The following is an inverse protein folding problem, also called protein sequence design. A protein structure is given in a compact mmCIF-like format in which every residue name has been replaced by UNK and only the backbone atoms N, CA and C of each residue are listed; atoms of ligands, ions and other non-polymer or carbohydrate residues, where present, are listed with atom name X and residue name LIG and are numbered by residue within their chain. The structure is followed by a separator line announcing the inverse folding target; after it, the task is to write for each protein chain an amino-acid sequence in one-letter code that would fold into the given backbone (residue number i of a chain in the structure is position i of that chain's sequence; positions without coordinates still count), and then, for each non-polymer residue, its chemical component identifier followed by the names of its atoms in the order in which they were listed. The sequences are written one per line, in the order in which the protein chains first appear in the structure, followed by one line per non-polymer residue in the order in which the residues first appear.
data_IF_820666522953
#
_entry.id   IF_820666522953
#
_cell.length_a   1.000
_cell.length_b   1.000
_cell.length_c   1.000
_cell.angle_alpha   90.00
_cell.angle_beta   90.00
_cell.angle_gamma   90.00
#
_symmetry.space_group_name_H-M   'P 1'
#
loop_
_entity.id
_entity.type
_entity.pdbx_description
1 polymer ?
#
# COMPACT_ATOMS: atom_id res chain seq x y z
N UNK A 1 -67.01 -17.49 39.67
CA UNK A 1 -67.59 -16.30 39.09
C UNK A 1 -66.32 -16.37 38.30
N UNK A 2 -66.50 -17.37 37.24
CA UNK A 2 -67.25 -16.71 36.19
C UNK A 2 -66.68 -15.22 35.30
N UNK A 3 -65.42 -15.82 34.22
CA UNK A 3 -65.29 -15.03 33.05
C UNK A 3 -64.81 -15.43 32.16
N UNK A 4 -64.96 -16.28 30.99
CA UNK A 4 -65.60 -16.30 29.96
C UNK A 4 -64.71 -16.14 28.61
N UNK A 5 -64.05 -16.81 28.50
CA UNK A 5 -63.62 -16.67 26.65
C UNK A 5 -64.83 -17.25 25.81
N UNK A 6 -65.07 -16.40 24.73
CA UNK A 6 -65.75 -17.00 23.38
C UNK A 6 -64.79 -16.75 22.32
N UNK A 7 -64.13 -17.49 21.32
CA UNK A 7 -65.41 -17.71 20.66
C UNK A 7 -64.56 -17.84 18.75
N UNK A 8 -64.61 -18.45 18.29
CA UNK A 8 -63.51 -18.89 17.04
C UNK A 8 -64.17 -18.01 16.41
N UNK A 9 -64.19 -18.35 14.47
CA UNK A 9 -62.46 -19.05 14.02
C UNK A 9 -62.18 -18.91 12.46
N UNK A 10 -61.48 -19.07 12.06
CA UNK A 10 -60.98 -19.57 10.43
C UNK A 10 -59.78 -18.33 9.69
N UNK A 11 -59.37 -18.43 9.11
CA UNK A 11 -59.30 -18.78 7.51
C UNK A 11 -57.90 -19.40 6.87
N UNK A 12 -57.45 -19.61 6.13
CA UNK A 12 -56.34 -20.55 5.36
C UNK A 12 -55.63 -19.33 4.50
N UNK A 13 -54.51 -20.08 4.92
CA UNK A 13 -53.23 -20.30 3.08
C UNK A 13 -52.80 -19.04 3.42
N UNK A 14 -51.09 -18.71 3.52
CA UNK A 14 -50.31 -18.19 2.71
C UNK A 14 -49.22 -19.15 2.69
N UNK A 15 -49.15 -19.40 1.50
CA UNK A 15 -47.10 -20.26 1.24
C UNK A 15 -46.60 -20.16 1.36
N UNK A 16 -45.28 -20.98 1.75
CA UNK A 16 -44.45 -20.51 2.53
C UNK A 16 -43.06 -19.87 1.32
N UNK A 17 -42.73 -18.55 2.14
CA UNK A 17 -42.11 -17.82 1.87
C UNK A 17 -40.64 -18.67 2.16
N UNK A 18 -39.36 -19.71 1.74
CA UNK A 18 -38.15 -20.17 2.08
C UNK A 18 -37.63 -18.72 2.12
N UNK A 19 -37.11 -18.48 3.28
CA UNK A 19 -36.55 -17.34 3.18
C UNK A 19 -35.00 -17.95 2.98
N UNK A 20 -34.38 -17.22 2.20
CA UNK A 20 -33.05 -18.09 1.80
C UNK A 20 -32.13 -17.41 3.17
N UNK A 21 -32.10 -18.48 3.84
CA UNK A 21 -30.66 -18.40 5.11
C UNK A 21 -29.67 -17.81 4.84
N UNK A 22 -29.33 -17.37 3.83
CA UNK A 22 -28.00 -16.86 3.64
C UNK A 22 -27.74 -15.26 4.42
N UNK A 23 -28.20 -15.45 5.96
CA UNK A 23 -27.13 -14.56 6.98
C UNK A 23 -25.99 -14.98 6.86
N UNK A 24 -25.09 -13.55 5.98
CA UNK A 24 -24.42 -13.07 5.87
C UNK A 24 -23.99 -12.65 7.08
N UNK A 25 -23.46 -13.24 8.09
CA UNK A 25 -23.30 -12.95 9.26
C UNK A 25 -21.64 -11.95 8.97
N UNK A 26 -21.96 -10.77 8.99
CA UNK A 26 -20.80 -9.71 8.91
C UNK A 26 -20.24 -9.73 10.20
N UNK A 27 -19.06 -10.38 10.40
CA UNK A 27 -18.65 -9.52 11.47
C UNK A 27 -17.96 -7.91 11.80
N UNK A 28 -19.13 -7.40 11.34
CA UNK A 28 -18.46 -5.53 11.45
C UNK A 28 -17.51 -5.88 12.99
N UNK A 29 -16.49 -6.01 12.30
CA UNK A 29 -15.63 -5.24 13.21
C UNK A 29 -15.63 -3.95 13.71
N UNK A 30 -16.75 -3.70 14.81
CA UNK A 30 -16.70 -2.38 15.66
C UNK A 30 -14.99 -1.89 16.32
N UNK A 31 -14.29 -0.97 15.08
CA UNK A 31 -13.68 -0.42 15.92
C UNK A 31 -13.77 0.47 16.71
N UNK A 32 -13.70 -0.33 18.24
CA UNK A 32 -13.86 0.63 19.16
C UNK A 32 -13.13 2.02 19.35
N UNK A 33 -14.15 3.10 19.26
CA UNK A 33 -13.66 4.42 18.68
C UNK A 33 -12.51 4.33 20.33
N UNK A 34 -11.65 5.07 20.23
CA UNK A 34 -10.54 5.24 20.99
C UNK A 34 -10.90 5.56 22.70
N UNK A 35 -10.44 4.80 23.30
CA UNK A 35 -10.37 4.63 24.62
C UNK A 35 -8.70 5.01 24.79
N UNK A 36 -8.23 6.03 25.53
CA UNK A 36 -7.22 6.72 25.54
C UNK A 36 -6.18 5.79 25.98
N UNK A 37 -4.56 5.31 25.01
CA UNK A 37 -3.88 4.30 25.24
C UNK A 37 -3.85 3.30 23.38
N UNK A 38 -4.49 3.25 23.09
CA UNK A 38 -4.97 2.64 21.64
C UNK A 38 -4.45 3.39 20.26
N UNK A 39 -3.68 4.04 20.24
CA UNK A 39 -3.12 4.45 19.51
C UNK A 39 -2.45 4.01 18.59
N UNK A 40 -2.82 3.96 16.71
CA UNK A 40 -2.57 3.25 15.60
C UNK A 40 -0.87 3.75 15.28
N UNK A 41 -0.42 4.77 15.94
CA UNK A 41 0.88 5.46 15.87
C UNK A 41 2.04 4.95 17.11
N UNK A 42 3.33 4.67 15.92
CA UNK A 42 4.02 4.53 16.59
C UNK A 42 4.82 5.36 17.41
N UNK A 43 5.20 5.47 18.44
CA UNK A 43 6.34 6.58 19.28
C UNK A 43 7.26 5.75 19.37
N UNK A 44 8.31 7.02 19.94
CA UNK A 44 9.68 7.01 19.91
C UNK A 44 9.65 6.40 21.58
N UNK A 45 10.64 5.65 21.76
CA UNK A 45 10.76 4.99 23.46
C UNK A 45 11.97 6.28 24.11
N UNK A 46 11.15 7.14 25.19
CA UNK A 46 11.79 8.01 25.66
C UNK A 46 13.09 7.75 26.28
N UNK A 47 13.33 6.62 26.42
CA UNK A 47 15.05 5.76 26.71
C UNK A 47 15.88 5.78 25.87
N UNK A 48 15.60 5.45 24.69
CA UNK A 48 16.33 5.72 23.61
C UNK A 48 15.31 5.58 22.30
N UNK A 49 15.05 7.06 21.79
CA UNK A 49 14.82 7.43 20.66
C UNK A 49 15.18 7.47 19.17
N UNK A 50 16.28 6.90 19.45
CA UNK A 50 17.34 7.03 18.02
C UNK A 50 16.96 5.39 17.31
N UNK A 51 17.04 5.93 16.43
CA UNK A 51 16.93 4.54 14.75
C UNK A 51 15.95 3.47 15.24
N UNK A 52 14.99 3.58 15.75
CA UNK A 52 13.66 2.79 16.20
C UNK A 52 13.63 1.55 14.99
N UNK A 53 13.30 0.02 15.15
CA UNK A 53 13.24 -0.90 14.20
C UNK A 53 11.58 -0.46 13.71
N UNK A 54 10.52 -0.52 13.92
CA UNK A 54 9.24 -0.14 13.89
C UNK A 54 9.08 0.95 13.61
N UNK A 55 8.43 1.10 12.62
CA UNK A 55 8.64 2.85 11.80
C UNK A 55 6.88 2.76 11.58
N UNK A 56 6.37 2.06 11.11
CA UNK A 56 4.74 2.12 10.92
C UNK A 56 4.80 0.99 11.28
N UNK A 57 3.24 0.71 12.06
CA UNK A 57 2.34 -0.66 12.38
C UNK A 57 1.01 -0.34 12.20
N UNK A 58 0.26 -0.78 11.72
CA UNK A 58 -1.05 -0.53 10.93
C UNK A 58 -1.83 -2.14 11.24
N UNK A 59 -2.72 -2.07 11.87
CA UNK A 59 -3.64 -3.74 12.31
C UNK A 59 -5.14 -3.31 11.79
N UNK A 60 -5.56 -4.27 11.14
CA UNK A 60 -6.85 -4.29 10.96
C UNK A 60 -7.39 -5.11 9.57
N UNK A 61 -8.04 -5.12 8.33
CA UNK A 61 -8.67 -5.42 7.27
C UNK A 61 -7.58 -6.18 6.62
N UNK A 62 -6.19 -5.14 6.68
CA UNK A 62 -5.00 -5.41 6.06
C UNK A 62 -3.70 -4.65 7.22
N UNK A 63 -2.96 -6.16 7.51
CA UNK A 63 -2.14 -5.51 8.14
C UNK A 63 -0.75 -5.27 7.30
N UNK A 64 -0.61 -3.42 7.85
CA UNK A 64 0.54 -3.47 7.51
C UNK A 64 1.95 -3.17 8.51
N UNK A 65 3.05 -3.04 7.62
CA UNK A 65 4.37 -3.05 8.53
C UNK A 65 5.07 -2.36 7.62
N UNK A 66 6.33 -1.21 8.59
CA UNK A 66 7.16 -1.13 7.55
C UNK A 66 8.36 -0.80 8.97
N UNK A 67 9.80 -1.81 8.84
CA UNK A 67 10.68 -2.14 10.00
C UNK A 67 12.22 -1.62 8.97
N UNK A 68 13.05 -0.97 10.19
CA UNK A 68 14.31 -0.76 9.50
C UNK A 68 14.61 -1.79 9.28
N UNK A 69 15.72 -2.18 8.07
CA UNK A 69 16.19 -3.58 7.72
C UNK A 69 17.87 -3.19 8.46
N UNK A 70 18.53 -1.97 7.36
CA UNK A 70 19.75 -0.97 7.96
C UNK A 70 19.38 0.38 8.29
N UNK A 71 20.64 0.88 8.67
CA UNK A 71 20.78 2.16 8.90
C UNK A 71 22.50 2.22 9.00
N UNK A 72 23.01 2.70 8.25
CA UNK A 72 24.62 3.16 7.76
C UNK A 72 25.04 4.53 7.78
N UNK A 73 25.79 4.85 8.31
CA UNK A 73 26.30 6.23 8.46
C UNK A 73 27.71 6.04 8.45
N UNK A 74 28.24 7.46 7.52
CA UNK A 74 29.00 7.31 6.87
C UNK A 74 29.51 8.48 6.20
N UNK A 75 30.48 8.52 5.01
CA UNK A 75 31.42 9.72 4.07
C UNK A 75 30.33 9.29 2.84
N UNK A 76 29.93 10.18 1.73
CA UNK A 76 29.38 10.11 0.50
C UNK A 76 30.41 9.30 0.17
N UNK A 77 32.34 10.10 0.22
CA UNK A 77 33.35 9.21 -0.61
C UNK A 77 34.33 9.52 -0.16
N UNK A 78 35.37 8.93 0.24
CA UNK A 78 36.55 9.15 1.18
C UNK A 78 37.44 10.62 1.23
N UNK A 79 37.04 11.24 -0.07
CA UNK A 79 37.52 12.53 -0.53
C UNK A 79 36.42 14.01 -0.19
N UNK A 80 35.38 13.33 -0.57
CA UNK A 80 33.93 14.22 0.04
C UNK A 80 33.94 14.88 1.75
N UNK A 81 33.86 15.95 1.65
CA UNK A 81 32.89 16.73 3.12
C UNK A 81 31.96 16.60 3.33
N UNK A 82 30.92 15.99 2.44
CA UNK A 82 29.57 15.49 2.80
C UNK A 82 29.45 14.01 3.37
N UNK A 83 28.75 14.19 4.26
CA UNK A 83 28.57 12.82 5.15
C UNK A 83 27.08 11.76 4.19
N UNK A 84 26.66 10.71 4.40
CA UNK A 84 25.42 10.51 4.11
C UNK A 84 25.13 9.32 4.99
N UNK A 85 23.93 8.65 5.09
CA UNK A 85 23.20 7.74 5.84
C UNK A 85 22.62 6.97 4.61
N UNK A 86 22.92 5.72 5.06
CA UNK A 86 22.03 5.21 3.76
C UNK A 86 21.29 4.17 5.01
N UNK A 87 19.94 3.68 4.47
CA UNK A 87 18.87 3.80 5.29
C UNK A 87 17.70 2.41 3.99
N UNK A 88 17.57 1.16 4.73
CA UNK A 88 16.81 0.16 4.17
C UNK A 88 15.68 -0.19 4.86
N UNK A 89 14.29 0.23 3.57
CA UNK A 89 13.41 -0.13 4.74
C UNK A 89 12.18 -1.65 4.38
N UNK A 90 11.94 -1.91 4.83
CA UNK A 90 11.12 -3.08 4.44
C UNK A 90 9.60 -2.93 4.83
N UNK A 91 8.55 -2.71 3.41
CA UNK A 91 7.40 -3.11 3.98
C UNK A 91 6.81 -3.94 3.60
N UNK A 92 5.49 -4.66 4.38
CA UNK A 92 4.68 -5.56 4.81
C UNK A 92 3.54 -5.43 4.21
N UNK A 93 2.69 -5.65 3.38
CA UNK A 93 1.00 -5.67 3.01
C UNK A 93 0.42 -6.91 3.27
N UNK A 94 -0.40 -7.27 4.48
CA UNK A 94 -0.33 -8.51 4.52
C UNK A 94 -2.19 -8.56 4.98
N UNK A 95 -2.64 -8.94 3.30
CA UNK A 95 -4.09 -8.90 3.95
C UNK A 95 -5.07 -9.85 4.62
N UNK A 96 -5.41 -9.16 5.80
CA UNK A 96 -6.06 -10.24 6.96
C UNK A 96 -7.64 -11.49 6.09
N UNK A 97 -7.88 -11.14 5.28
CA UNK A 97 -9.10 -11.45 4.78
C UNK A 97 -9.06 -12.09 2.88
N UNK A 98 -9.34 -12.97 2.28
CA UNK A 98 -8.86 -12.42 0.51
C UNK A 98 -9.79 -11.74 -0.11
N UNK A 99 -10.77 -11.21 0.50
CA UNK A 99 -11.54 -9.73 -0.17
C UNK A 99 -10.95 -8.47 -0.05
N UNK A 100 -9.47 -8.81 0.74
CA UNK A 100 -8.81 -7.20 0.99
C UNK A 100 -8.02 -6.59 -0.15
N UNK A 101 -7.64 -6.89 -1.08
CA UNK A 101 -7.22 -6.45 -2.11
C UNK A 101 -6.70 -5.06 -1.82
N UNK A 102 -5.41 -4.42 -1.63
CA UNK A 102 -4.91 -2.88 -1.67
C UNK A 102 -4.42 -2.67 -3.49
N UNK A 103 -5.31 -1.78 -3.78
CA UNK A 103 -5.28 -1.31 -5.21
C UNK A 103 -4.17 -0.55 -5.53
N UNK A 104 -3.61 0.22 -4.47
CA UNK A 104 -2.61 1.30 -4.30
C UNK A 104 -2.61 1.37 -2.94
N UNK A 105 -0.67 2.37 -3.42
CA UNK A 105 -0.17 2.62 -1.96
C UNK A 105 1.05 3.27 -2.39
N UNK A 106 1.29 4.75 -1.77
CA UNK A 106 1.60 5.89 -1.65
C UNK A 106 2.81 5.49 -0.29
N UNK A 107 4.07 5.70 -0.68
CA UNK A 107 5.01 5.50 0.61
C UNK A 107 5.88 6.91 0.21
N UNK A 108 6.03 7.83 1.77
CA UNK A 108 6.55 8.97 1.20
C UNK A 108 8.05 8.97 2.67
N UNK A 109 9.16 9.01 2.30
CA UNK A 109 10.12 9.47 3.57
C UNK A 109 10.31 10.98 3.63
N UNK A 110 9.79 11.70 3.89
CA UNK A 110 10.57 13.23 4.32
C UNK A 110 11.82 13.07 5.18
N UNK A 111 12.70 14.04 5.37
CA UNK A 111 14.13 13.82 5.53
C UNK A 111 13.96 15.57 6.31
N UNK A 112 14.26 15.54 7.58
CA UNK A 112 14.73 17.52 8.00
C UNK A 112 15.60 17.09 9.22
N UNK A 113 15.82 18.40 9.40
CA UNK A 113 16.47 18.65 10.48
C UNK A 113 15.96 18.71 11.89
N UNK A 114 16.34 18.37 12.89
CA UNK A 114 15.59 18.54 14.14
C UNK A 114 15.75 19.89 14.84
N UNK A 115 16.76 20.72 14.35
CA UNK A 115 17.48 21.84 14.95
C UNK A 115 16.59 22.70 13.84
N UNK A 116 16.63 24.02 14.61
CA UNK A 116 16.15 25.40 13.23
C UNK A 116 17.18 25.90 13.17
N UNK A 117 18.59 25.37 12.98
CA UNK A 117 19.82 25.74 12.77
C UNK A 117 20.87 24.89 11.34
N UNK A 118 19.79 23.78 11.92
CA UNK A 118 20.05 22.43 11.41
C UNK A 118 19.91 22.47 9.53
N UNK A 119 20.74 21.97 9.19
CA UNK A 119 20.76 21.91 7.46
C UNK A 119 19.46 20.67 6.98
N UNK A 120 18.69 21.03 6.31
CA UNK A 120 18.00 19.89 5.80
C UNK A 120 18.84 18.65 4.94
N UNK A 121 18.89 17.59 5.01
CA UNK A 121 19.57 16.28 4.36
C UNK A 121 18.85 16.32 3.24
N UNK A 122 19.69 16.06 2.05
CA UNK A 122 19.42 15.96 0.68
C UNK A 122 19.26 14.06 0.47
N UNK A 123 17.99 14.16 -0.20
CA UNK A 123 17.69 12.30 -0.85
C UNK A 123 18.55 12.78 -2.09
N UNK A 124 19.87 11.91 -1.72
CA UNK A 124 20.71 11.78 -3.27
C UNK A 124 20.74 10.70 -4.15
N UNK A 125 19.84 9.74 -3.79
CA UNK A 125 19.16 8.68 -4.47
C UNK A 125 18.57 7.68 -3.54
N UNK A 126 17.19 6.82 -4.25
CA UNK A 126 16.26 6.07 -4.24
C UNK A 126 17.06 4.92 -5.01
N UNK A 127 16.53 3.38 -4.55
CA UNK A 127 15.98 2.25 -5.04
C UNK A 127 14.65 2.48 -5.46
N UNK A 128 14.51 2.16 -6.77
CA UNK A 128 13.40 2.12 -8.06
C UNK A 128 12.99 3.69 -8.37
N UNK A 129 14.09 4.21 -8.26
CA UNK A 129 13.80 5.62 -9.28
C UNK A 129 13.21 5.51 -10.67
N UNK A 130 12.01 6.25 -10.54
CA UNK A 130 11.70 6.09 -12.39
C UNK A 130 10.49 5.10 -12.13
N UNK A 131 10.44 4.79 -12.98
CA UNK A 131 8.71 3.54 -13.04
C UNK A 131 9.30 2.28 -13.95
N UNK A 132 8.25 1.40 -13.10
CA UNK A 132 8.83 -0.10 -13.26
C UNK A 132 7.86 -1.15 -13.75
N UNK A 133 7.06 -1.68 -14.68
CA UNK A 133 6.43 -2.67 -14.80
C UNK A 133 6.82 -4.07 -14.55
N UNK A 134 5.82 -4.89 -13.02
CA UNK A 134 5.99 -5.94 -13.14
C UNK A 134 4.69 -6.69 -13.47
N UNK A 135 5.15 -7.58 -13.97
CA UNK A 135 4.20 -8.43 -14.31
C UNK A 135 2.99 -8.09 -15.42
N UNK A 136 3.55 -8.10 -16.73
CA UNK A 136 2.54 -7.09 -17.89
C UNK A 136 1.51 -8.69 -17.91
N UNK A 137 0.62 -8.13 -18.21
CA UNK A 137 -0.58 -9.02 -18.88
C UNK A 137 -1.10 -8.74 -19.96
N UNK A 138 -1.11 -9.19 -20.96
CA UNK A 138 -1.68 -9.57 -22.36
C UNK A 138 -3.10 -9.44 -22.25
N UNK A 139 -4.16 -9.21 -22.40
CA UNK A 139 -5.79 -9.82 -22.95
C UNK A 139 -6.25 -8.99 -23.59
N UNK A 140 -7.17 -9.86 -24.31
CA UNK A 140 -7.80 -9.86 -25.54
C UNK A 140 -9.05 -9.31 -24.95
N UNK A 141 -9.56 -8.23 -25.23
CA UNK A 141 -11.23 -7.79 -24.36
C UNK A 141 -11.63 -7.58 -25.75
N UNK A 142 -12.83 -8.52 -25.74
CA UNK A 142 -14.16 -8.40 -27.11
C UNK A 142 -15.20 -7.82 -26.65
N UNK A 143 -15.11 -6.52 -26.84
CA UNK A 143 -15.67 -5.65 -26.35
C UNK A 143 -17.34 -5.77 -27.36
N UNK A 144 -18.62 -6.50 -27.05
CA UNK A 144 -19.93 -6.57 -27.81
C UNK A 144 -20.39 -5.25 -27.68
N UNK A 145 -20.88 -4.48 -28.27
CA UNK A 145 -21.49 -3.33 -28.13
C UNK A 145 -23.05 -3.49 -29.45
N UNK A 146 -23.98 -4.19 -28.75
CA UNK A 146 -25.01 -3.67 -29.74
C UNK A 146 -26.22 -2.78 -29.25
N UNK A 147 -26.61 -2.16 -30.59
CA UNK A 147 -28.02 -1.08 -30.93
C UNK A 147 -28.55 -1.85 -31.57
N UNK A 148 -29.66 -1.67 -30.83
CA UNK A 148 -30.80 -2.42 -31.68
C UNK A 148 -31.92 -1.14 -32.26
N UNK A 149 -31.79 -0.66 -33.29
CA UNK A 149 -32.58 0.42 -34.07
C UNK A 149 -34.27 0.00 -34.18
N UNK A 150 -35.34 0.10 -33.95
CA UNK A 150 -36.45 0.15 -34.69
C UNK A 150 -36.80 1.02 -35.42
N UNK A 151 -36.89 0.70 -36.57
CA UNK A 151 -36.78 1.53 -37.87
C UNK A 151 -38.75 1.54 -38.06
N UNK A 152 -39.14 1.94 -37.39
CA UNK A 152 -40.63 2.53 -38.01
C UNK A 152 -41.01 3.03 -39.08
N UNK A 153 -41.60 2.41 -40.32
CA UNK A 153 -41.84 2.87 -41.37
C UNK A 153 -43.31 1.90 -41.98
N UNK A 154 -43.68 2.40 -42.22
CA UNK A 154 -45.17 1.92 -42.85
C UNK A 154 -45.46 1.66 -44.28
N UNK A 155 -45.77 0.57 -44.82
CA UNK A 155 -45.79 0.07 -46.09
C UNK A 155 -45.03 -0.24 -47.38
N UNK A 156 -44.79 -1.76 -47.16
CA UNK A 156 -45.15 -1.99 -48.69
C UNK A 156 -43.45 -2.59 -48.76
N UNK A 157 -43.96 -4.24 -48.45
CA UNK A 157 -43.23 -6.06 -48.99
C UNK A 157 -42.33 -6.25 -48.16
N UNK A 158 -42.79 -7.59 -47.53
CA UNK A 158 -41.91 -8.44 -46.83
C UNK A 158 -40.67 -9.19 -47.43
N UNK A 159 -39.36 -8.73 -46.73
CA UNK A 159 -38.16 -9.02 -46.94
C UNK A 159 -37.78 -8.79 -45.73
N UNK A 160 -37.32 -9.81 -44.67
CA UNK A 160 -36.98 -9.94 -43.70
C UNK A 160 -35.26 -9.55 -43.53
N UNK A 161 -34.62 -8.58 -42.81
CA UNK A 161 -33.03 -8.63 -42.47
C UNK A 161 -33.21 -7.77 -41.04
N UNK A 162 -33.68 -8.11 -39.99
CA UNK A 162 -32.42 -7.77 -38.73
C UNK A 162 -31.22 -7.35 -39.24
N UNK A 163 -30.70 -6.42 -39.09
CA UNK A 163 -28.86 -6.57 -39.22
C UNK A 163 -28.96 -5.85 -37.93
N UNK A 164 -28.44 -6.91 -37.19
CA UNK A 164 -27.52 -6.59 -35.99
C UNK A 164 -25.97 -6.34 -36.34
N UNK A 165 -25.34 -5.11 -36.21
CA UNK A 165 -24.29 -5.21 -36.34
C UNK A 165 -23.30 -5.33 -34.95
N UNK A 166 -23.09 -6.47 -35.03
CA UNK A 166 -21.90 -6.70 -33.88
C UNK A 166 -20.53 -5.73 -34.48
N UNK A 167 -20.01 -5.01 -33.71
CA UNK A 167 -18.83 -4.38 -33.88
C UNK A 167 -17.68 -5.07 -32.96
N UNK A 168 -17.15 -6.09 -33.09
CA UNK A 168 -16.44 -6.49 -32.04
C UNK A 168 -14.87 -5.92 -31.91
N UNK A 169 -14.06 -5.13 -31.48
CA UNK A 169 -13.55 -4.37 -30.99
C UNK A 169 -12.47 -5.51 -29.92
N UNK A 170 -11.78 -5.64 -30.74
CA UNK A 170 -10.44 -6.69 -30.04
C UNK A 170 -9.43 -5.14 -29.96
N UNK A 171 -9.67 -4.64 -28.24
CA UNK A 171 -8.29 -4.34 -27.44
C UNK A 171 -7.46 -4.95 -27.19
N UNK A 172 -5.97 -4.80 -27.00
CA UNK A 172 -4.88 -5.40 -27.00
C UNK A 172 -4.51 -4.07 -25.25
N UNK A 173 -4.98 -4.69 -24.52
CA UNK A 173 -4.78 -3.64 -22.75
C UNK A 173 -3.25 -4.06 -22.64
N UNK A 174 -2.44 -3.67 -22.65
CA UNK A 174 -1.26 -3.85 -21.51
C UNK A 174 -1.37 -3.43 -20.29
N UNK A 175 -2.16 -4.02 -19.52
CA UNK A 175 -1.92 -3.41 -17.96
C UNK A 175 -0.77 -4.38 -16.89
N UNK A 176 -0.32 -3.60 -16.20
CA UNK A 176 0.71 -4.28 -15.22
C UNK A 176 0.97 -3.30 -14.00
N UNK A 177 1.15 -4.16 -13.04
CA UNK A 177 1.74 -3.64 -11.43
C UNK A 177 2.53 -2.71 -12.03
N UNK A 178 2.61 -1.35 -11.01
CA UNK A 178 3.88 -0.22 -11.46
C UNK A 178 4.02 -0.08 -9.98
N UNK A 179 5.65 0.41 -10.00
CA UNK A 179 6.16 1.30 -8.82
C UNK A 179 7.08 2.33 -9.34
N UNK A 180 6.51 3.53 -8.75
CA UNK A 180 7.12 4.61 -9.50
C UNK A 180 7.74 5.55 -8.39
N UNK A 181 9.06 5.44 -8.36
CA UNK A 181 9.93 6.00 -7.38
C UNK A 181 10.04 7.77 -7.72
N UNK A 182 10.38 8.22 -6.68
CA UNK A 182 11.28 9.98 -7.22
C UNK A 182 11.48 10.81 -5.92
N UNK A 183 12.58 11.77 -6.51
CA UNK A 183 13.13 12.54 -4.89
C UNK A 183 12.40 13.50 -5.53
N UNK A 184 11.86 14.46 -4.31
CA UNK A 184 11.14 15.77 -4.08
C UNK A 184 11.58 16.83 -3.51
N UNK A 185 11.13 18.23 -3.56
CA UNK A 185 11.82 19.42 -2.81
C UNK A 185 10.18 19.31 -2.25
N UNK A 186 10.60 19.83 -1.00
CA UNK A 186 9.02 21.01 0.13
C UNK A 186 9.34 21.89 -0.46
N UNK A 187 7.94 22.60 -0.83
CA UNK A 187 7.62 24.00 -0.69
C UNK A 187 8.39 24.53 -2.02
N UNK A 188 8.44 23.60 -3.14
CA UNK A 188 9.43 24.02 -4.67
C UNK A 188 10.80 24.66 -3.72
N UNK A 189 11.79 24.29 -2.49
CA UNK A 189 12.60 24.92 -2.10
C UNK A 189 13.82 23.40 -2.58
N UNK A 190 14.72 23.97 -3.13
CA UNK A 190 16.39 22.86 -2.91
C UNK A 190 16.28 22.89 -1.35
N UNK A 191 17.16 21.56 -0.82
CA UNK A 191 17.39 19.87 -1.74
C UNK A 191 16.21 19.49 -1.87
N UNK A 192 16.12 18.33 -2.09
CA UNK A 192 15.73 17.02 -2.29
C UNK A 192 15.15 16.40 -1.23
N UNK A 193 14.19 16.52 -0.41
CA UNK A 193 14.24 15.87 0.75
C UNK A 193 13.35 14.78 1.02
N UNK A 194 12.86 14.71 0.04
CA UNK A 194 11.35 13.19 -0.06
C UNK A 194 11.89 12.37 -1.02
N UNK A 195 11.37 11.20 -0.40
CA UNK A 195 11.92 10.07 -1.30
C UNK A 195 10.27 9.51 -1.18
N UNK A 196 9.69 9.04 -2.40
CA UNK A 196 8.58 8.63 -2.52
C UNK A 196 8.34 7.33 -3.43
N UNK A 197 8.11 6.42 -2.80
CA UNK A 197 7.05 5.61 -4.30
C UNK A 197 5.35 5.16 -4.32
N UNK A 198 5.09 5.23 -5.48
CA UNK A 198 3.88 4.89 -5.68
C UNK A 198 3.61 3.30 -6.56
N UNK A 199 3.06 2.61 -5.41
CA UNK A 199 2.73 1.36 -6.16
C UNK A 199 0.90 1.57 -6.84
N UNK A 200 1.05 0.95 -7.86
CA UNK A 200 -0.25 0.44 -8.66
C UNK A 200 -0.49 -0.57 -8.36
N UNK A 201 -1.80 -1.23 -8.77
CA UNK A 201 -2.21 -2.88 -9.07
C UNK A 201 -2.38 -2.85 -10.45
N UNK A 202 -2.29 -3.94 -10.93
CA UNK A 202 -2.77 -4.55 -12.49
C UNK A 202 -4.15 -4.34 -12.67
N UNK A 203 -4.86 -3.21 -13.46
CA UNK A 203 -5.83 -2.61 -13.34
C UNK A 203 -7.38 -4.15 -13.52
N UNK A 204 -6.19 -4.75 -14.93
CA UNK A 204 -7.15 -5.89 -15.79
C UNK A 204 -6.80 -7.07 -14.41
N UNK A 205 -6.18 -7.40 -14.17
CA UNK A 205 -5.83 -8.66 -13.53
C UNK A 205 -6.55 -8.74 -11.90
N UNK A 206 -6.30 -7.40 -11.37
CA UNK A 206 -6.45 -7.12 -9.97
C UNK A 206 -5.90 -7.63 -8.76
N UNK A 207 -4.79 -8.08 -8.88
CA UNK A 207 -3.98 -9.27 -8.10
C UNK A 207 -3.52 -8.32 -6.96
N UNK A 208 -3.89 -6.90 -6.51
CA UNK A 208 -3.34 -6.51 -5.57
C UNK A 208 -2.13 -5.41 -5.97
N UNK A 209 -1.31 -4.78 -5.35
CA UNK A 209 0.44 -4.22 -5.05
C UNK A 209 0.94 -6.01 -4.46
N UNK A 210 2.26 -5.82 -4.96
CA UNK A 210 2.98 -7.02 -3.81
C UNK A 210 2.73 -6.85 -2.57
N UNK A 211 3.12 -8.12 -1.19
CA UNK A 211 2.63 -8.26 -0.38
C UNK A 211 4.37 -7.76 0.37
N UNK A 212 5.12 -7.66 -0.16
CA UNK A 212 6.09 -7.15 0.12
C UNK A 212 6.93 -5.71 -0.62
N UNK A 213 7.81 -4.92 0.11
CA UNK A 213 8.49 -4.42 -1.06
C UNK A 213 9.78 -3.51 -0.01
N UNK A 214 10.88 -3.87 -0.54
CA UNK A 214 12.03 -3.20 0.44
C UNK A 214 12.97 -2.27 -0.77
N UNK A 215 12.78 -0.44 0.00
CA UNK A 215 13.83 0.35 -0.74
C UNK A 215 14.43 0.40 0.00
N UNK A 216 15.26 1.08 -0.74
CA UNK A 216 17.19 2.06 -0.01
C UNK A 216 16.98 3.26 -0.77
N UNK A 217 17.27 3.97 0.48
CA UNK A 217 17.31 5.69 0.57
C UNK A 217 18.88 5.95 0.42
N UNK A 218 19.81 6.59 -0.26
CA UNK A 218 20.80 7.52 0.41
C UNK A 218 20.66 8.76 0.68
N UNK A 219 21.08 9.14 1.66
CA UNK A 219 20.60 10.77 2.32
C UNK A 219 22.58 11.09 2.62
N UNK A 220 22.33 12.52 2.01
CA UNK A 220 23.01 12.96 1.72
C UNK A 220 23.35 14.08 2.86
N UNK A 221 24.52 14.40 3.56
CA UNK A 221 24.18 15.65 4.88
C UNK A 221 25.44 16.30 4.69
N UNK A 222 25.59 17.71 5.23
CA UNK A 222 26.35 18.66 5.32
C UNK A 222 26.97 18.54 6.83
N UNK A 223 26.72 18.17 7.81
CA UNK A 223 27.01 17.79 9.32
C UNK A 223 26.73 16.43 9.62
N UNK A 224 27.31 16.25 11.40
CA UNK A 224 26.96 14.71 11.48
C UNK A 224 25.76 15.24 12.73
N UNK A 225 24.96 16.15 12.52
CA UNK A 225 24.20 16.13 13.87
C UNK A 225 22.63 15.29 13.15
N UNK A 226 21.95 14.82 14.17
CA UNK A 226 21.01 14.52 14.39
C UNK A 226 19.92 14.53 13.60
N UNK A 227 19.14 13.85 12.72
CA UNK A 227 17.77 14.61 11.84
C UNK A 227 16.98 13.51 11.72
N UNK A 228 15.40 13.89 11.30
CA UNK A 228 14.66 13.20 11.43
C UNK A 228 14.48 12.50 9.71
N UNK A 229 13.82 11.11 10.03
CA UNK A 229 12.65 10.43 9.14
C UNK A 229 11.44 10.92 9.39
N UNK A 230 10.50 11.17 8.76
CA UNK A 230 9.10 11.48 8.61
C UNK A 230 8.20 10.33 8.09
N UNK A 231 7.85 9.03 8.54
CA UNK A 231 7.33 8.36 7.19
C UNK A 231 5.81 8.83 7.05
N UNK A 232 5.32 8.75 5.75
CA UNK A 232 3.98 8.75 5.27
C UNK A 232 3.48 7.62 4.90
N UNK A 233 2.11 6.72 4.56
CA UNK A 233 2.01 6.38 4.30
C UNK A 233 0.55 6.13 3.95
N UNK A 234 0.20 6.28 2.90
CA UNK A 234 -1.69 6.17 2.00
C UNK A 234 -1.94 5.18 1.38
N UNK A 235 -2.71 4.51 1.29
CA UNK A 235 -2.87 2.77 0.95
C UNK A 235 -4.77 3.27 0.50
N UNK A 236 -4.93 2.86 -0.77
CA UNK A 236 -6.12 2.40 -1.30
C UNK A 236 -6.86 1.04 -1.51
N UNK A 237 -8.37 1.06 -1.46
CA UNK A 237 -8.49 -0.04 -1.15
C UNK A 237 -9.89 -0.23 -2.14
N UNK A 238 -10.17 -1.08 -3.58
CA UNK A 238 -11.01 -0.35 -4.73
C UNK A 238 -12.20 -0.63 -4.65
N UNK A 239 -12.82 -1.22 -3.54
CA UNK A 239 -14.66 -0.80 -3.44
C UNK A 239 -14.81 -0.61 -1.87
N UNK A 240 -13.93 0.04 -0.76
CA UNK A 240 -14.17 -0.03 0.58
C UNK A 240 -13.80 1.79 0.88
N UNK A 241 -14.36 2.81 0.49
CA UNK A 241 -14.29 4.60 0.67
C UNK A 241 -14.67 4.52 2.43
N UNK A 242 -15.83 3.69 2.80
CA UNK A 242 -16.40 4.06 4.10
C UNK A 242 -14.99 3.18 5.22
N UNK A 243 -14.05 2.17 4.62
CA UNK A 243 -13.16 1.72 5.77
C UNK A 243 -11.93 3.31 5.50
N UNK A 244 -11.56 3.18 4.54
CA UNK A 244 -10.71 4.20 4.91
C UNK A 244 -11.27 5.99 5.26
N UNK A 245 -12.53 6.14 5.06
CA UNK A 245 -13.28 7.15 6.25
C UNK A 245 -12.84 6.91 8.03
N UNK A 246 -12.83 5.36 8.23
CA UNK A 246 -12.38 5.41 9.29
C UNK A 246 -10.31 5.55 9.67
N UNK A 247 -9.77 5.24 8.67
CA UNK A 247 -8.44 5.59 8.73
C UNK A 247 -8.17 6.93 8.32
N UNK A 248 -9.04 8.25 7.76
CA UNK A 248 -8.74 9.12 7.53
C UNK A 248 -9.46 10.26 8.54
N UNK A 249 -10.18 9.42 9.71
CA UNK A 249 -10.37 10.17 11.29
C UNK A 249 -9.09 10.35 11.84
N UNK A 250 -8.14 11.50 11.80
CA UNK A 250 -6.94 12.07 12.93
C UNK A 250 -6.46 10.74 13.09
N UNK A 251 -5.90 9.63 12.21
CA UNK A 251 -4.47 8.97 13.37
C UNK A 251 -3.52 10.02 12.85
N UNK A 252 -3.41 9.91 14.76
CA UNK A 252 -1.99 10.77 14.63
C UNK A 252 -0.63 10.63 14.09
N UNK A 253 0.40 11.67 13.31
CA UNK A 253 1.52 11.03 12.46
C UNK A 253 2.15 10.40 13.61
N UNK A 254 3.04 9.00 12.73
CA UNK A 254 3.85 8.52 13.82
C UNK A 254 4.92 9.13 14.13
N UNK A 255 5.58 9.23 15.24
CA UNK A 255 6.40 10.11 15.01
C UNK A 255 7.95 9.88 14.83
N UNK A 256 8.34 10.71 14.25
CA UNK A 256 9.81 10.77 13.46
C UNK A 256 10.42 9.48 14.00
N UNK A 257 11.20 8.85 13.19
CA UNK A 257 12.29 8.16 12.82
C UNK A 257 13.73 8.96 13.46
N UNK A 258 14.38 9.13 14.47
CA UNK A 258 15.17 10.05 14.91
C UNK A 258 16.66 9.46 14.60
N UNK A 259 17.27 9.80 13.55
CA UNK A 259 18.61 9.12 12.93
C UNK A 259 19.70 10.02 13.44
N UNK A 260 20.60 9.22 13.88
CA UNK A 260 22.10 9.28 15.08
C UNK A 260 23.01 8.88 14.34
N UNK A 261 23.83 10.03 13.56
CA UNK A 261 25.13 9.60 12.46
C UNK A 261 26.36 8.71 13.88
N UNK A 262 25.97 9.25 14.87
CA UNK A 262 27.11 8.91 15.52
C UNK A 262 27.27 7.48 15.93
N UNK A 263 25.91 6.93 15.49
CA UNK A 263 25.63 5.36 16.10
C UNK A 263 26.05 4.52 14.92
N UNK A 264 26.70 3.24 15.37
CA UNK A 264 27.26 2.01 14.78
C UNK A 264 26.39 1.61 13.57
N UNK A 265 27.05 1.42 12.39
CA UNK A 265 26.48 0.65 11.65
C UNK A 265 25.62 -0.86 11.97
N UNK A 266 24.29 -0.95 11.33
CA UNK A 266 23.54 -2.15 11.73
C UNK A 266 24.25 -3.03 10.99
N UNK A 267 24.31 -3.09 9.87
CA UNK A 267 24.84 -4.18 8.73
C UNK A 267 24.44 -5.36 8.78
N UNK A 268 23.03 -5.51 9.17
CA UNK A 268 22.38 -6.76 8.74
C UNK A 268 22.09 -7.15 7.39
N UNK A 269 22.25 -6.81 6.45
CA UNK A 269 22.15 -6.89 4.75
C UNK A 269 23.42 -7.59 4.34
N UNK A 270 24.35 -6.40 4.88
CA UNK A 270 26.06 -6.66 4.13
C UNK A 270 26.88 -5.74 5.14
N UNK A 271 28.07 -6.43 5.06
CA UNK A 271 29.00 -5.28 5.51
C UNK A 271 29.30 -4.14 4.02
N UNK A 272 28.97 -2.83 4.61
CA UNK A 272 29.25 -1.69 3.74
C UNK A 272 30.63 -0.77 4.12
N UNK A 273 31.21 -0.30 3.15
CA UNK A 273 32.46 0.59 3.24
C UNK A 273 31.56 1.71 3.56
N UNK A 274 31.82 2.16 4.67
CA UNK A 274 31.10 3.62 5.57
C UNK A 274 32.19 5.08 4.62
N UNK A 275 33.35 4.82 4.40
CA UNK A 275 33.79 5.80 3.55
C UNK A 275 33.43 5.84 1.97
N UNK A 276 32.63 5.29 1.38
CA UNK A 276 32.43 5.47 0.25
C UNK A 276 30.89 5.01 -0.40
N UNK A 277 29.82 5.57 0.63
CA UNK A 277 28.54 4.81 0.71
C UNK A 277 27.53 5.28 -0.19
N UNK A 278 28.48 7.15 -1.09
CA UNK A 278 27.55 7.38 -1.96
C UNK A 278 27.80 6.13 -3.60
N UNK A 279 28.73 5.13 -3.45
CA UNK A 279 29.11 4.05 -4.19
C UNK A 279 28.46 2.84 -4.59
N UNK A 280 27.21 2.86 -3.18
CA UNK A 280 26.48 1.78 -2.70
C UNK A 280 25.08 1.35 -3.88
N UNK A 281 24.96 0.83 -4.85
CA UNK A 281 23.81 0.00 -5.55
C UNK A 281 22.55 0.05 -4.80
N UNK A 282 21.96 1.02 -4.75
CA UNK A 282 20.31 0.95 -4.19
C UNK A 282 19.99 -0.24 -4.32
N UNK A 283 19.56 -0.61 -6.11
CA UNK A 283 18.96 -1.50 -6.71
C UNK A 283 19.38 -3.09 -5.94
N UNK A 284 20.02 -3.42 -5.74
CA UNK A 284 20.60 -4.43 -5.16
C UNK A 284 20.57 -4.94 -3.48
N UNK A 285 19.95 -3.56 -3.15
CA UNK A 285 19.39 -3.90 -1.67
C UNK A 285 17.82 -3.56 -1.33
N UNK A 286 17.07 -4.02 -2.68
CA UNK A 286 16.33 -3.82 -2.88
C UNK A 286 15.11 -5.07 -3.03
N UNK A 287 13.87 -5.27 -2.70
CA UNK A 287 13.39 -6.70 -2.82
C UNK A 287 11.33 -6.30 -3.29
N UNK A 288 11.12 -7.38 -4.11
CA UNK A 288 9.71 -7.07 -4.12
C UNK A 288 8.91 -8.21 -4.08
N UNK A 289 8.43 -8.68 -3.34
CA UNK A 289 8.03 -10.44 -3.29
C UNK A 289 5.53 -9.77 -3.47
N UNK A 290 5.38 -10.53 -4.69
CA UNK A 290 3.77 -10.19 -5.05
C UNK A 290 3.51 -11.30 -3.59
N UNK A 291 4.02 -12.64 -3.90
CA UNK A 291 3.39 -13.88 -3.13
C UNK A 291 4.63 -14.75 -2.69
N UNK A 292 4.79 -15.22 -1.41
CA UNK A 292 5.67 -16.20 -0.98
C UNK A 292 4.87 -17.85 -1.38
N UNK A 293 5.02 -18.49 -1.83
CA UNK A 293 4.46 -19.97 -1.85
C UNK A 293 5.36 -21.08 -1.07
N UNK A 294 4.83 -21.69 -0.11
CA UNK A 294 5.49 -22.92 0.56
C UNK A 294 4.93 -23.64 -0.58
N UNK A 295 6.17 -24.97 -1.01
CA UNK A 295 6.06 -25.93 -1.64
C UNK A 295 5.47 -27.32 -0.99
N UNK A 296 4.10 -28.30 -1.39
CA UNK A 296 4.07 -29.52 -0.39
C UNK A 296 5.22 -29.45 0.70
N UNK A 297 4.39 -29.18 1.97
CA UNK A 297 4.85 -29.71 3.39
C UNK A 297 4.82 -31.60 3.17
N UNK A 298 5.95 -32.70 3.08
CA UNK A 298 5.89 -33.28 3.03
C UNK A 298 6.35 -33.43 4.82
N UNK A 299 5.68 -33.90 5.38
CA UNK A 299 5.46 -34.38 6.40
C UNK A 299 5.65 -35.96 6.22
N UNK A 300 7.32 -36.37 6.44
CA UNK A 300 7.64 -37.58 7.12
C UNK A 300 7.57 -38.10 8.26
N UNK A 301 6.03 -38.26 8.75
CA UNK A 301 6.00 -38.86 9.99
C UNK A 301 6.95 -40.24 9.62
N UNK A 302 7.73 -40.14 11.24
CA UNK A 302 9.17 -41.22 11.79
C UNK A 302 7.98 -41.68 12.20
#
# INVERSE_FOLDING_TARGET
MSDTEKGGPGLEGVEGVELDDDVTVFDVGMFDGGAEGTGFHTKNNAKDPYQRSEVIQRTGAVDIRCTVVDIIHGAMSANSDCWATLMVLQFRFDPQKRARRIAAATIELRFDALDLDGETPEVEAISFDGNFSLMPSKQTESITKGATGTAGASYGANLGLEAKWEKTVNRETTDATTVSGGRFVVNNQPPNCVAKWTLLENKTLKSGIPASLRVAVLIKRRDERDFACLPKLEVRADRWTRVLEKFSGKMPEDDPVILKPSKKPTNKLMVYDTEELGSVVLQSLSDITFTTMIGDGLKNQV
#
